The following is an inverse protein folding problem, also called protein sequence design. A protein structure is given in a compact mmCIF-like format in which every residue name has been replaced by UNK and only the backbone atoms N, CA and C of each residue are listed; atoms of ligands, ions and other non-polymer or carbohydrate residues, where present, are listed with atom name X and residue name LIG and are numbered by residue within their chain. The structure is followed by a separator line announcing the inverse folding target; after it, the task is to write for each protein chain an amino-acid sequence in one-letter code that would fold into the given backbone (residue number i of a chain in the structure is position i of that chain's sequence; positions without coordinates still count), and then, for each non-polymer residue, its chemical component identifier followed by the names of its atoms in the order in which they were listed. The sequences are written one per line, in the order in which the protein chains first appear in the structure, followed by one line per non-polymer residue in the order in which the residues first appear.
data_IF_567715834570
#
_entry.id   IF_567715834570
#
_cell.length_a   1.000
_cell.length_b   1.000
_cell.length_c   1.000
_cell.angle_alpha   90.00
_cell.angle_beta   90.00
_cell.angle_gamma   90.00
#
_symmetry.space_group_name_H-M   'P 1'
#
loop_
_entity.id
_entity.type
_entity.pdbx_description
1 polymer ?
#
# COMPACT_ATOMS: atom_id res chain seq x y z
N UNK A 1 -21.40 -11.04 -5.70
CA UNK A 1 -21.85 -12.57 -5.64
C UNK A 1 -20.42 -13.50 -6.54
N UNK A 2 -20.40 -14.35 -6.25
CA UNK A 2 -19.66 -15.50 -6.87
C UNK A 2 -21.10 -16.20 -7.93
N UNK A 3 -20.86 -15.43 -9.29
CA UNK A 3 -21.80 -16.09 -9.97
C UNK A 3 -22.35 -17.25 -10.24
N UNK A 4 -21.57 -18.29 -9.70
CA UNK A 4 -20.96 -19.54 -9.77
C UNK A 4 -22.32 -20.47 -8.65
N UNK A 5 -22.30 -19.48 -7.46
CA UNK A 5 -23.15 -20.04 -6.65
C UNK A 5 -24.67 -19.53 -7.11
N UNK A 6 -25.00 -18.72 -7.34
CA UNK A 6 -26.42 -18.68 -7.90
C UNK A 6 -26.89 -19.70 -9.02
N UNK A 7 -26.05 -19.47 -10.27
CA UNK A 7 -25.66 -20.63 -11.49
C UNK A 7 -25.83 -22.13 -10.75
N UNK A 8 -25.44 -22.66 -9.61
CA UNK A 8 -25.89 -23.80 -9.42
C UNK A 8 -27.17 -24.45 -8.93
N UNK A 9 -27.47 -23.14 -7.66
CA UNK A 9 -28.65 -23.10 -6.96
C UNK A 9 -29.93 -22.62 -8.52
N UNK A 10 -29.71 -22.03 -9.28
CA UNK A 10 -30.29 -21.97 -10.88
C UNK A 10 -30.68 -23.65 -11.20
N UNK A 11 -29.56 -24.02 -11.65
CA UNK A 11 -29.22 -25.07 -12.64
C UNK A 11 -29.99 -26.48 -11.78
N UNK A 12 -30.06 -26.35 -10.37
CA UNK A 12 -31.17 -27.05 -9.58
C UNK A 12 -32.50 -26.91 -9.78
N UNK A 13 -33.23 -26.04 -9.64
CA UNK A 13 -34.04 -25.66 -9.95
C UNK A 13 -34.29 -25.37 -11.92
N UNK A 14 -33.54 -25.35 -12.42
CA UNK A 14 -33.65 -25.50 -14.30
C UNK A 14 -34.02 -27.12 -14.54
N UNK A 15 -33.15 -28.28 -13.81
CA UNK A 15 -33.26 -29.06 -14.41
C UNK A 15 -34.42 -30.01 -14.06
N UNK A 16 -35.37 -29.58 -12.93
CA UNK A 16 -36.56 -30.36 -12.08
C UNK A 16 -37.79 -29.70 -12.73
N UNK A 17 -37.25 -28.86 -13.75
CA UNK A 17 -39.06 -28.28 -14.81
C UNK A 17 -38.81 -29.02 -15.73
N UNK A 18 -37.56 -29.41 -16.37
CA UNK A 18 -37.28 -30.32 -18.10
C UNK A 18 -37.89 -31.65 -17.77
N UNK A 19 -38.14 -32.42 -16.65
CA UNK A 19 -38.58 -33.66 -16.92
C UNK A 19 -40.26 -33.90 -16.18
N UNK A 20 -40.53 -32.50 -15.83
CA UNK A 20 -42.19 -32.56 -16.08
C UNK A 20 -42.95 -32.27 -17.04
N UNK A 21 -42.40 -32.31 -18.26
CA UNK A 21 -43.02 -31.88 -19.42
C UNK A 21 -42.49 -32.28 -20.92
N UNK A 22 -41.18 -33.14 -20.30
CA UNK A 22 -41.04 -33.73 -21.88
C UNK A 22 -40.45 -35.50 -21.39
N UNK A 23 -41.10 -36.46 -21.61
CA UNK A 23 -40.50 -37.65 -22.06
C UNK A 23 -40.52 -37.39 -23.80
N UNK A 24 -39.37 -37.10 -24.36
CA UNK A 24 -39.12 -37.29 -25.51
C UNK A 24 -37.91 -36.80 -26.01
N UNK A 25 -36.72 -37.68 -25.37
CA UNK A 25 -35.48 -37.60 -26.37
C UNK A 25 -35.23 -39.16 -26.57
N UNK A 26 -36.25 -39.93 -27.29
CA UNK A 26 -35.54 -41.10 -27.73
C UNK A 26 -34.26 -41.74 -27.88
N UNK A 27 -33.74 -41.88 -26.65
CA UNK A 27 -32.18 -43.21 -26.74
C UNK A 27 -33.34 -44.15 -27.12
N UNK A 28 -32.95 -45.23 -28.47
CA UNK A 28 -33.47 -46.40 -28.74
C UNK A 28 -33.26 -47.49 -28.01
N UNK A 29 -34.29 -48.09 -27.42
CA UNK A 29 -33.98 -49.16 -26.56
C UNK A 29 -33.62 -48.81 -25.11
N UNK A 30 -34.01 -48.01 -24.71
CA UNK A 30 -34.36 -47.65 -23.16
C UNK A 30 -35.45 -47.75 -22.72
N UNK A 31 -35.93 -48.64 -21.56
CA UNK A 31 -36.76 -49.53 -20.99
C UNK A 31 -37.63 -47.62 -19.87
N UNK A 32 -38.96 -48.08 -19.42
CA UNK A 32 -39.17 -47.12 -18.58
C UNK A 32 -38.91 -46.90 -17.68
N UNK A 33 -38.60 -48.58 -16.83
CA UNK A 33 -37.57 -48.64 -15.66
C UNK A 33 -36.52 -48.24 -15.16
N UNK A 34 -35.19 -48.17 -16.44
CA UNK A 34 -34.51 -47.65 -16.79
C UNK A 34 -34.46 -46.11 -16.44
N UNK A 35 -35.44 -45.29 -17.43
CA UNK A 35 -35.39 -43.71 -17.35
C UNK A 35 -35.87 -43.41 -16.18
N UNK A 36 -36.68 -44.35 -15.16
CA UNK A 36 -37.00 -44.03 -13.49
C UNK A 36 -35.63 -44.22 -13.04
N UNK A 37 -34.99 -44.81 -13.17
CA UNK A 37 -33.84 -45.43 -12.10
C UNK A 37 -32.84 -44.57 -12.76
N UNK A 38 -32.83 -43.77 -13.35
CA UNK A 38 -31.49 -42.67 -13.96
C UNK A 38 -32.16 -41.14 -13.47
N UNK A 39 -33.65 -41.09 -13.12
CA UNK A 39 -34.30 -40.18 -12.24
C UNK A 39 -33.90 -40.04 -11.03
N UNK A 40 -33.88 -41.08 -10.33
CA UNK A 40 -33.97 -41.51 -9.41
C UNK A 40 -32.52 -41.07 -8.32
N UNK A 41 -31.40 -42.04 -8.85
CA UNK A 41 -30.19 -41.96 -9.00
C UNK A 41 -30.00 -40.20 -9.59
N UNK A 42 -30.20 -39.01 -9.88
CA UNK A 42 -30.34 -38.30 -10.67
C UNK A 42 -30.58 -37.31 -9.23
N UNK A 43 -31.43 -37.62 -8.36
CA UNK A 43 -32.29 -36.86 -7.64
C UNK A 43 -31.48 -37.16 -6.54
N UNK A 44 -30.88 -38.44 -5.90
CA UNK A 44 -29.99 -38.60 -4.91
C UNK A 44 -28.59 -37.86 -5.19
N UNK A 45 -28.22 -37.86 -6.52
CA UNK A 45 -26.84 -36.90 -6.53
C UNK A 45 -27.31 -35.25 -6.56
N UNK A 46 -27.84 -35.06 -6.39
CA UNK A 46 -28.90 -33.33 -5.66
C UNK A 46 -28.95 -33.11 -4.78
N UNK A 47 -29.46 -34.58 -3.48
CA UNK A 47 -29.73 -34.58 -1.96
C UNK A 47 -27.69 -34.39 -1.53
N UNK A 48 -27.21 -35.18 -2.06
CA UNK A 48 -26.01 -34.94 -1.79
C UNK A 48 -25.51 -33.77 -1.77
N UNK A 49 -25.54 -32.80 -2.79
CA UNK A 49 -24.98 -31.56 -3.32
C UNK A 49 -25.58 -30.61 -2.96
N UNK A 50 -27.13 -30.48 -1.84
CA UNK A 50 -27.52 -29.83 -0.99
C UNK A 50 -26.88 -29.81 0.05
N UNK A 51 -26.80 -30.97 0.80
CA UNK A 51 -26.38 -31.35 1.89
C UNK A 51 -25.22 -30.81 2.16
N UNK A 52 -23.95 -30.97 0.96
CA UNK A 52 -22.24 -30.38 1.31
C UNK A 52 -23.25 -28.73 0.90
N UNK A 53 -23.57 -28.10 0.15
CA UNK A 53 -23.77 -27.19 0.34
C UNK A 53 -24.31 -26.16 2.09
N UNK A 54 -25.28 -26.73 2.17
CA UNK A 54 -25.83 -26.60 3.59
C UNK A 54 -24.85 -26.38 4.54
N UNK A 55 -23.80 -27.69 4.68
CA UNK A 55 -22.66 -27.60 5.80
C UNK A 55 -21.95 -26.32 5.22
N UNK A 56 -21.45 -26.55 3.87
CA UNK A 56 -20.49 -25.26 3.80
C UNK A 56 -21.08 -23.58 4.11
N UNK A 57 -22.29 -23.74 3.49
CA UNK A 57 -22.70 -21.69 3.53
C UNK A 57 -23.99 -21.39 4.38
N UNK A 58 -24.44 -22.74 5.05
CA UNK A 58 -25.38 -22.33 5.98
C UNK A 58 -24.49 -22.27 7.53
N UNK A 59 -24.55 -21.15 8.35
CA UNK A 59 -23.67 -20.93 9.57
C UNK A 59 -24.46 -20.56 10.69
N UNK A 60 -26.26 -20.84 10.74
CA UNK A 60 -27.59 -20.78 11.33
C UNK A 60 -27.03 -22.39 11.99
N UNK A 61 -27.19 -22.84 12.62
CA UNK A 61 -27.13 -24.59 13.07
C UNK A 61 -28.63 -25.15 13.37
N UNK A 62 -29.45 -23.76 13.55
CA UNK A 62 -30.88 -24.56 13.91
C UNK A 62 -31.40 -24.47 12.43
N UNK A 63 -31.29 -23.38 11.68
CA UNK A 63 -31.60 -23.57 10.23
C UNK A 63 -30.97 -24.33 9.49
N UNK A 64 -29.97 -25.14 9.70
CA UNK A 64 -29.10 -26.22 9.19
C UNK A 64 -29.83 -27.61 9.26
N UNK A 65 -29.54 -27.43 10.83
CA UNK A 65 -30.14 -28.97 11.43
C UNK A 65 -31.73 -29.00 10.67
N UNK A 66 -32.54 -28.03 10.24
CA UNK A 66 -33.82 -28.09 9.67
C UNK A 66 -33.88 -28.19 7.99
N UNK A 67 -33.07 -27.82 7.17
CA UNK A 67 -32.80 -28.08 6.01
C UNK A 67 -32.32 -29.57 6.00
N UNK A 68 -31.38 -29.95 6.41
CA UNK A 68 -30.71 -31.44 6.55
C UNK A 68 -32.08 -32.56 6.69
N UNK A 69 -32.49 -32.26 7.72
CA UNK A 69 -33.78 -33.16 8.28
C UNK A 69 -34.63 -33.41 6.74
N UNK A 70 -35.43 -31.75 6.25
CA UNK A 70 -35.56 -31.49 4.80
C UNK A 70 -35.25 -32.82 4.03
N UNK A 71 -34.06 -32.46 3.43
CA UNK A 71 -33.04 -33.36 2.69
C UNK A 71 -33.06 -34.69 2.84
N UNK A 72 -33.09 -35.27 4.61
CA UNK A 72 -33.33 -36.66 4.71
C UNK A 72 -34.86 -37.54 4.17
N UNK A 73 -35.93 -36.60 4.74
CA UNK A 73 -37.38 -37.12 4.38
C UNK A 73 -37.27 -36.96 3.08
N UNK A 74 -36.49 -36.10 2.02
CA UNK A 74 -36.46 -36.14 0.24
C UNK A 74 -35.79 -37.56 0.20
N UNK A 75 -34.66 -37.88 0.76
CA UNK A 75 -34.03 -39.35 0.84
C UNK A 75 -34.64 -40.60 0.92
N UNK A 76 -35.80 -40.47 2.08
CA UNK A 76 -36.81 -41.44 2.77
C UNK A 76 -37.77 -41.92 1.38
N UNK A 77 -38.07 -40.73 0.49
CA UNK A 77 -39.08 -40.74 -0.95
C UNK A 77 -38.54 -41.60 -1.51
N UNK A 78 -37.13 -40.86 -2.15
CA UNK A 78 -36.55 -41.33 -2.97
C UNK A 78 -35.96 -42.92 -3.05
N UNK A 79 -36.09 -43.69 -1.39
CA UNK A 79 -35.59 -44.99 -1.23
C UNK A 79 -36.95 -46.14 -1.47
N UNK A 80 -38.21 -45.34 -0.96
CA UNK A 80 -39.46 -46.05 -1.59
C UNK A 80 -39.39 -45.97 -3.14
N UNK A 81 -38.80 -44.55 -3.31
CA UNK A 81 -39.45 -44.58 -5.36
C UNK A 81 -38.92 -45.68 -5.63
N UNK A 82 -37.09 -46.27 -5.40
CA UNK A 82 -36.72 -47.09 -5.78
C UNK A 82 -36.79 -48.42 -5.15
N UNK A 83 -37.69 -48.83 -4.37
CA UNK A 83 -38.24 -49.95 -3.74
C UNK A 83 -39.40 -50.16 -5.03
N UNK A 84 -39.97 -48.94 -4.98
CA UNK A 84 -41.68 -49.57 -5.72
C UNK A 84 -41.29 -49.50 -7.14
N UNK A 85 -40.53 -49.05 -7.61
CA UNK A 85 -39.61 -49.09 -8.92
C UNK A 85 -39.09 -50.68 -9.19
N UNK A 86 -38.64 -51.35 -7.90
CA UNK A 86 -38.54 -52.92 -8.06
C UNK A 86 -39.38 -53.95 -8.14
N UNK A 87 -40.58 -53.44 -7.31
CA UNK A 87 -41.72 -54.14 -7.88
C UNK A 87 -42.75 -54.06 -8.69
N UNK A 88 -42.25 -53.19 -9.34
CA UNK A 88 -42.72 -52.94 -10.85
C UNK A 88 -44.06 -51.76 -11.05
N UNK A 89 -44.06 -51.24 -9.64
CA UNK A 89 -45.23 -50.53 -9.88
C UNK A 89 -44.14 -48.36 -10.53
N UNK A 90 -44.55 -48.49 -11.75
CA UNK A 90 -44.17 -47.25 -12.35
C UNK A 90 -45.24 -46.06 -12.23
N UNK A 91 -46.36 -46.44 -11.74
CA UNK A 91 -46.74 -45.13 -11.40
C UNK A 91 -47.07 -44.48 -10.36
N UNK A 92 -46.97 -45.38 -9.08
CA UNK A 92 -46.27 -44.93 -7.74
C UNK A 92 -44.62 -44.48 -7.69
N UNK A 93 -44.32 -45.13 -8.78
CA UNK A 93 -42.50 -44.37 -8.83
C UNK A 93 -42.70 -43.11 -9.25
N UNK A 94 -43.50 -43.07 -10.05
CA UNK A 94 -43.75 -41.56 -10.92
C UNK A 94 -44.11 -40.36 -9.91
N UNK A 95 -45.17 -40.76 -9.38
CA UNK A 95 -45.99 -39.63 -7.97
C UNK A 95 -44.90 -39.43 -6.66
N UNK A 96 -43.87 -40.67 -6.20
CA UNK A 96 -43.03 -40.91 -5.24
C UNK A 96 -41.60 -39.66 -6.03
N UNK A 97 -41.69 -40.08 -7.30
CA UNK A 97 -40.35 -38.93 -7.97
C UNK A 97 -40.72 -37.15 -8.12
N UNK A 98 -42.24 -37.16 -8.53
CA UNK A 98 -42.45 -35.65 -8.15
C UNK A 98 -42.66 -35.24 -6.98
N UNK A 99 -43.00 -35.75 -5.82
CA UNK A 99 -42.76 -35.37 -4.34
C UNK A 99 -41.47 -35.04 -4.22
N UNK A 100 -40.47 -36.05 -4.57
CA UNK A 100 -39.19 -35.71 -4.08
C UNK A 100 -38.54 -34.37 -4.60
N UNK A 101 -38.85 -34.36 -5.66
CA UNK A 101 -38.51 -33.32 -6.59
C UNK A 101 -38.91 -31.55 -6.61
N UNK A 102 -40.35 -31.41 -5.93
CA UNK A 102 -41.04 -30.69 -5.14
C UNK A 102 -40.32 -30.49 -3.63
N UNK A 103 -40.06 -31.17 -3.21
CA UNK A 103 -39.75 -30.90 -1.69
C UNK A 103 -38.09 -30.61 -2.43
N UNK A 104 -37.10 -31.12 -2.50
CA UNK A 104 -36.58 -30.17 -3.25
C UNK A 104 -36.15 -29.07 -3.83
N UNK A 105 -37.12 -28.86 -5.15
CA UNK A 105 -37.13 -27.44 -4.97
C UNK A 105 -37.69 -26.37 -4.02
N UNK A 106 -38.61 -26.72 -2.92
CA UNK A 106 -38.35 -25.86 -1.49
C UNK A 106 -37.96 -25.46 -0.87
N UNK A 107 -36.63 -26.65 -0.79
CA UNK A 107 -35.74 -26.52 -0.28
C UNK A 107 -34.26 -25.50 -0.63
N UNK A 108 -34.39 -25.94 -2.31
CA UNK A 108 -33.30 -24.99 -2.96
C UNK A 108 -33.89 -23.32 -2.61
N UNK A 109 -35.65 -23.27 -2.54
CA UNK A 109 -35.89 -21.66 -2.39
C UNK A 109 -35.57 -21.26 -1.49
N UNK A 110 -35.78 -22.14 -0.26
CA UNK A 110 -35.76 -21.36 1.18
C UNK A 110 -33.81 -20.98 1.02
N UNK A 111 -32.80 -22.01 0.76
CA UNK A 111 -31.61 -21.78 0.67
C UNK A 111 -31.23 -20.28 -0.07
N UNK A 112 -31.87 -20.27 -1.25
CA UNK A 112 -31.82 -18.90 -2.28
C UNK A 112 -31.70 -17.21 -1.56
N UNK A 113 -32.97 -17.69 -0.58
CA UNK A 113 -33.50 -16.62 0.48
C UNK A 113 -32.46 -16.25 1.60
N UNK A 114 -32.11 -17.20 2.27
CA UNK A 114 -31.02 -16.99 3.13
C UNK A 114 -29.94 -16.56 3.06
N UNK A 115 -29.17 -17.18 1.61
CA UNK A 115 -28.13 -16.78 1.38
C UNK A 115 -28.02 -15.30 0.59
N UNK A 116 -29.17 -14.94 -0.12
CA UNK A 116 -29.43 -13.18 -0.38
C UNK A 116 -29.43 -12.30 0.78
N UNK A 117 -30.55 -12.75 2.07
CA UNK A 117 -30.56 -12.18 3.06
C UNK A 117 -29.02 -11.63 3.70
N UNK A 118 -28.51 -13.02 4.36
CA UNK A 118 -27.17 -12.69 4.89
C UNK A 118 -25.86 -12.37 3.84
N UNK A 119 -26.03 -12.10 2.76
CA UNK A 119 -25.34 -11.10 1.62
C UNK A 119 -25.61 -9.72 1.86
N UNK A 120 -27.21 -9.55 2.00
CA UNK A 120 -27.73 -8.29 2.05
C UNK A 120 -27.32 -7.81 3.52
N UNK A 121 -27.66 -8.90 4.73
CA UNK A 121 -26.53 -7.94 6.00
C UNK A 121 -25.03 -7.91 6.28
N UNK A 122 -24.52 -8.72 5.35
CA UNK A 122 -23.08 -8.55 5.55
C UNK A 122 -22.31 -6.97 4.43
N UNK A 123 -23.15 -6.94 3.67
CA UNK A 123 -23.50 -5.65 2.74
C UNK A 123 -23.60 -4.20 3.67
N UNK A 124 -24.53 -4.55 4.40
CA UNK A 124 -24.79 -3.28 5.48
C UNK A 124 -24.33 -3.33 6.53
N UNK A 125 -23.75 -4.45 7.32
CA UNK A 125 -22.80 -4.19 8.05
C UNK A 125 -21.51 -3.36 8.14
N UNK A 126 -20.78 -4.35 6.65
CA UNK A 126 -19.99 -3.40 5.90
C UNK A 126 -20.29 -1.62 5.99
N UNK A 127 -20.88 -1.53 5.22
CA UNK A 127 -21.19 0.12 4.86
C UNK A 127 -21.61 0.48 6.60
N UNK A 128 -21.58 0.30 7.52
CA UNK A 128 -22.53 0.48 8.92
C UNK A 128 -20.91 0.73 9.20
N UNK A 129 -19.68 0.02 9.10
CA UNK A 129 -18.82 0.34 9.50
C UNK A 129 -17.69 0.91 9.23
N UNK A 130 -18.10 1.51 7.64
CA UNK A 130 -17.74 2.15 7.24
C UNK A 130 -18.34 4.16 7.76
N UNK A 131 -19.54 4.57 7.53
CA UNK A 131 -19.81 5.04 8.01
C UNK A 131 -19.47 5.74 9.58
N UNK A 132 -19.19 4.73 10.40
CA UNK A 132 -18.51 4.43 11.65
C UNK A 132 -17.16 5.40 11.20
N UNK A 133 -16.00 4.56 10.82
CA UNK A 133 -14.56 5.03 10.70
C UNK A 133 -14.75 6.25 9.96
N UNK A 134 -15.59 6.77 8.95
CA UNK A 134 -15.52 8.07 8.71
C UNK A 134 -15.83 9.04 9.36
N UNK A 135 -16.90 9.60 10.23
CA UNK A 135 -17.62 9.46 11.30
C UNK A 135 -16.42 9.91 12.31
N UNK A 136 -15.76 9.01 12.81
CA UNK A 136 -14.56 8.99 13.73
C UNK A 136 -13.38 10.17 13.11
N UNK A 137 -13.19 9.64 11.80
CA UNK A 137 -12.26 10.63 11.01
C UNK A 137 -12.40 12.22 10.81
N UNK A 138 -13.85 12.28 11.08
CA UNK A 138 -14.44 13.96 10.37
C UNK A 138 -14.40 14.67 11.82
N UNK A 139 -14.62 13.57 13.06
CA UNK A 139 -14.62 14.23 14.12
C UNK A 139 -13.05 14.30 14.72
N UNK A 140 -12.38 13.87 14.11
CA UNK A 140 -10.61 13.84 14.70
C UNK A 140 -10.03 15.17 14.04
N UNK A 141 -10.31 15.06 12.85
CA UNK A 141 -9.97 16.18 11.62
C UNK A 141 -10.67 17.85 12.48
N UNK A 142 -11.71 17.17 12.61
CA UNK A 142 -12.78 18.62 13.44
C UNK A 142 -11.66 19.25 14.78
N UNK A 143 -10.94 18.28 15.46
CA UNK A 143 -10.10 18.76 16.60
C UNK A 143 -9.02 19.23 16.24
N UNK A 144 -8.45 18.96 14.57
CA UNK A 144 -7.47 19.51 14.57
C UNK A 144 -7.71 20.86 14.02
N UNK A 145 -8.43 20.71 13.40
CA UNK A 145 -9.25 22.22 12.82
C UNK A 145 -9.06 23.17 14.31
N UNK A 146 -10.42 23.15 14.88
CA UNK A 146 -10.18 23.95 16.41
C UNK A 146 -8.90 24.17 16.90
N UNK A 147 -7.83 22.83 17.08
CA UNK A 147 -6.41 23.33 17.50
C UNK A 147 -5.87 24.45 16.64
N UNK A 148 -6.50 24.16 15.58
CA UNK A 148 -5.44 25.67 14.64
C UNK A 148 -5.99 26.81 14.46
N UNK A 149 -7.71 26.59 14.69
CA UNK A 149 -8.07 27.88 15.03
C UNK A 149 -7.68 28.50 16.08
N UNK A 150 -7.31 27.89 17.42
CA UNK A 150 -7.13 28.62 18.72
C UNK A 150 -4.88 28.96 18.53
N UNK A 151 -5.06 28.80 17.23
CA UNK A 151 -3.33 28.87 17.15
C UNK A 151 -3.85 30.31 16.22
N UNK A 152 -4.77 30.93 15.54
CA UNK A 152 -5.01 31.80 14.90
C UNK A 152 -5.11 31.62 13.47
N UNK A 153 -4.91 30.42 13.17
CA UNK A 153 -5.08 29.62 11.41
C UNK A 153 -6.97 29.89 10.95
N UNK A 154 -7.25 30.52 9.90
CA UNK A 154 -8.37 30.43 8.79
C UNK A 154 -8.48 29.02 8.94
N UNK A 155 -9.57 28.26 9.31
CA UNK A 155 -10.16 26.68 9.09
C UNK A 155 -11.62 26.74 8.34
N UNK A 156 -12.33 28.01 7.99
CA UNK A 156 -13.42 28.49 7.46
C UNK A 156 -13.66 26.71 6.34
N UNK A 157 -12.78 27.34 5.19
CA UNK A 157 -13.30 26.28 4.41
C UNK A 157 -12.93 24.74 5.28
N UNK A 158 -12.09 24.42 5.91
CA UNK A 158 -12.04 22.94 6.26
C UNK A 158 -13.30 23.07 7.48
N UNK A 159 -13.54 23.52 8.09
CA UNK A 159 -14.72 23.49 8.94
C UNK A 159 -16.21 23.50 7.90
N UNK A 160 -16.39 23.90 6.78
CA UNK A 160 -17.05 23.51 5.77
C UNK A 160 -17.30 22.40 5.16
N UNK A 161 -15.99 21.51 5.03
CA UNK A 161 -16.02 20.46 3.70
C UNK A 161 -16.19 19.28 5.30
N UNK A 162 -16.07 19.78 6.18
CA UNK A 162 -16.19 18.57 7.75
C UNK A 162 -17.39 18.28 7.87
N UNK A 163 -18.11 19.87 8.00
CA UNK A 163 -19.53 19.93 8.17
C UNK A 163 -20.93 19.14 7.04
N UNK A 164 -20.14 19.49 5.53
CA UNK A 164 -20.86 18.69 4.24
C UNK A 164 -20.72 17.23 4.74
N UNK A 165 -19.14 16.62 5.12
CA UNK A 165 -18.73 15.48 5.10
C UNK A 165 -19.60 14.58 5.97
N UNK A 166 -20.35 15.23 6.92
CA UNK A 166 -21.14 15.08 8.69
C UNK A 166 -22.06 14.59 7.95
N UNK A 167 -22.49 15.27 7.29
CA UNK A 167 -24.18 15.80 6.63
C UNK A 167 -24.11 14.54 6.08
N UNK A 168 -23.58 14.22 4.70
CA UNK A 168 -23.37 13.24 3.72
C UNK A 168 -23.31 11.65 4.20
N UNK A 169 -22.66 11.86 5.91
CA UNK A 169 -22.72 10.45 6.07
C UNK A 169 -23.65 10.21 7.58
N UNK A 170 -24.75 11.01 7.56
CA UNK A 170 -25.77 11.08 8.45
C UNK A 170 -26.71 10.96 7.50
N UNK A 171 -26.55 11.24 5.86
CA UNK A 171 -27.89 11.08 4.85
C UNK A 171 -27.22 9.49 4.45
N UNK A 172 -26.24 8.71 4.35
CA UNK A 172 -26.15 7.75 4.10
C UNK A 172 -26.57 6.55 5.44
N UNK A 173 -25.99 6.97 6.47
CA UNK A 173 -26.64 6.17 7.62
C UNK A 173 -28.01 5.99 7.19
N UNK A 174 -29.02 6.88 7.20
CA UNK A 174 -30.83 7.39 6.80
C UNK A 174 -31.01 6.30 5.73
N UNK A 175 -30.35 6.64 4.58
CA UNK A 175 -30.35 5.45 2.88
C UNK A 175 -30.39 4.46 3.58
N UNK A 176 -29.09 3.47 4.01
CA UNK A 176 -28.74 2.51 4.99
C UNK A 176 -29.99 1.75 5.88
N UNK A 177 -30.35 2.55 6.28
CA UNK A 177 -32.01 2.37 7.30
C UNK A 177 -32.84 1.70 6.41
N UNK A 178 -33.41 3.11 5.35
CA UNK A 178 -34.38 2.80 4.57
C UNK A 178 -33.54 1.53 3.46
N UNK A 179 -32.74 0.90 3.64
CA UNK A 179 -32.70 -0.33 2.83
C UNK A 179 -31.70 0.01 1.68
N UNK A 180 -31.91 1.04 1.46
CA UNK A 180 -31.16 1.78 -0.16
C UNK A 180 -29.70 1.75 -0.14
N UNK A 181 -28.67 0.27 -0.04
CA UNK A 181 -27.65 0.78 -0.12
C UNK A 181 -26.62 0.72 -1.63
N UNK A 182 -27.42 1.13 -2.52
CA UNK A 182 -26.62 2.02 -3.79
C UNK A 182 -26.25 3.28 -3.08
N UNK A 183 -27.49 4.17 -2.94
CA UNK A 183 -27.53 5.86 -2.35
C UNK A 183 -26.54 5.98 -1.53
N UNK A 184 -26.59 4.72 -0.47
CA UNK A 184 -25.48 4.94 0.79
C UNK A 184 -24.28 4.65 0.54
N UNK A 185 -23.78 3.97 -0.72
CA UNK A 185 -22.33 4.04 -1.42
C UNK A 185 -22.36 5.33 -1.84
N UNK A 186 -23.03 5.83 -2.52
CA UNK A 186 -22.81 6.84 -3.27
C UNK A 186 -22.42 7.89 -2.16
N UNK A 187 -23.33 8.15 -1.33
CA UNK A 187 -23.18 9.50 -0.17
C UNK A 187 -21.99 9.35 0.20
N UNK A 188 -21.79 8.08 0.78
CA UNK A 188 -20.47 7.56 1.50
C UNK A 188 -18.81 7.70 0.21
N UNK A 189 -19.08 7.37 -0.84
CA UNK A 189 -17.88 8.08 -1.74
C UNK A 189 -17.67 9.45 -1.91
N UNK A 190 -19.01 10.32 -1.71
CA UNK A 190 -19.19 11.55 -1.40
C UNK A 190 -18.42 12.65 -0.20
N UNK A 191 -18.96 11.75 0.65
CA UNK A 191 -18.22 12.22 1.70
C UNK A 191 -16.47 12.11 2.42
N UNK A 192 -16.58 10.77 1.80
CA UNK A 192 -14.52 10.28 1.56
C UNK A 192 -14.02 11.61 0.58
N UNK A 193 -14.32 12.20 -0.40
CA UNK A 193 -13.61 13.37 -1.25
C UNK A 193 -13.91 14.42 -0.20
N UNK A 194 -14.66 15.08 0.12
CA UNK A 194 -14.92 15.88 0.89
C UNK A 194 -14.42 15.87 2.25
N UNK A 195 -13.90 14.83 2.94
CA UNK A 195 -12.75 14.20 4.01
C UNK A 195 -11.30 14.13 3.64
N UNK A 196 -11.03 13.98 1.98
CA UNK A 196 -10.02 14.40 1.74
C UNK A 196 -9.36 15.46 1.33
N UNK A 197 -10.12 16.86 0.81
CA UNK A 197 -10.64 17.53 0.81
C UNK A 197 -9.32 18.34 2.22
N UNK A 198 -10.59 18.41 2.97
CA UNK A 198 -10.36 18.88 4.12
C UNK A 198 -8.82 18.24 5.06
N UNK A 199 -8.76 17.08 4.69
CA UNK A 199 -7.36 16.79 5.32
C UNK A 199 -5.94 17.14 4.64
N UNK A 200 -6.07 17.43 3.22
CA UNK A 200 -5.34 18.43 2.32
C UNK A 200 -5.03 19.62 2.29
N UNK A 201 -6.43 20.45 2.71
CA UNK A 201 -6.48 21.37 3.44
C UNK A 201 -5.59 21.83 4.89
N UNK A 202 -6.03 21.00 6.26
CA UNK A 202 -5.25 20.88 7.27
C UNK A 202 -3.77 20.43 6.86
N UNK A 203 -3.27 19.95 6.16
CA UNK A 203 -1.87 19.55 5.36
C UNK A 203 -0.95 21.13 5.70
N UNK A 204 -1.67 21.96 4.65
CA UNK A 204 -1.81 23.20 3.56
C UNK A 204 -1.57 24.31 5.09
N UNK A 205 -2.72 24.37 6.07
CA UNK A 205 -2.64 25.19 6.93
C UNK A 205 -1.41 24.75 8.07
N UNK A 206 -1.43 23.25 8.85
CA UNK A 206 -0.10 22.86 9.40
C UNK A 206 1.02 23.49 8.94
N UNK A 207 1.86 23.75 7.45
CA UNK A 207 2.55 24.22 7.26
C UNK A 207 3.22 25.46 7.11
N UNK A 208 1.33 26.41 6.72
CA UNK A 208 1.19 27.87 7.30
C UNK A 208 1.79 27.83 8.23
N UNK A 209 1.16 27.61 8.95
CA UNK A 209 1.49 27.68 11.24
C UNK A 209 2.99 27.32 11.00
N UNK A 210 3.29 26.43 10.73
CA UNK A 210 4.89 26.14 11.28
C UNK A 210 5.78 27.20 10.05
N UNK A 211 5.72 28.02 9.13
CA UNK A 211 6.14 28.66 8.68
C UNK A 211 6.46 29.70 9.44
N UNK A 212 5.41 30.26 9.90
CA UNK A 212 4.78 31.29 11.18
C UNK A 212 6.10 31.27 11.77
N UNK A 213 6.77 30.73 11.83
CA UNK A 213 8.16 30.17 13.25
C UNK A 213 9.55 29.79 12.39
N UNK A 214 9.11 30.77 11.09
CA UNK A 214 10.50 30.16 10.39
C UNK A 214 11.89 30.88 10.66
N UNK A 215 11.57 31.85 11.45
CA UNK A 215 12.69 32.59 11.65
C UNK A 215 13.50 32.12 12.84
N UNK A 216 12.76 31.13 13.87
CA UNK A 216 13.39 30.53 15.08
C UNK A 216 14.34 29.07 14.16
N UNK A 217 13.35 28.34 12.99
CA UNK A 217 13.95 27.87 12.35
C UNK A 217 15.66 27.87 11.60
N UNK A 218 15.49 29.37 11.23
CA UNK A 218 17.18 29.62 10.92
C UNK A 218 17.29 30.04 11.90
N UNK A 219 17.30 30.65 12.88
CA UNK A 219 17.86 30.48 14.28
C UNK A 219 18.70 29.23 14.59
N UNK A 220 17.84 28.24 14.70
CA UNK A 220 18.03 27.02 15.12
C UNK A 220 19.21 26.42 14.18
N UNK A 221 19.11 26.47 12.60
CA UNK A 221 20.11 26.75 11.97
C UNK A 221 21.32 27.07 11.38
N UNK A 222 21.54 28.53 11.90
CA UNK A 222 22.47 29.02 12.14
C UNK A 222 23.22 28.68 13.07
N UNK A 223 22.91 28.17 14.19
CA UNK A 223 23.44 27.81 15.62
C UNK A 223 23.96 26.10 15.31
N UNK A 224 23.55 25.58 14.71
CA UNK A 224 23.82 24.12 14.17
C UNK A 224 24.66 24.42 13.26
N UNK A 225 24.68 24.94 12.23
CA UNK A 225 26.11 25.31 11.55
C UNK A 225 27.27 25.68 12.19
N UNK A 226 26.95 26.62 12.75
CA UNK A 226 28.06 27.50 13.26
C UNK A 226 29.29 26.20 14.78
N UNK A 227 28.02 25.41 15.12
CA UNK A 227 28.98 24.76 16.17
C UNK A 227 29.50 23.89 15.29
N UNK A 228 29.23 23.24 14.08
CA UNK A 228 30.02 22.55 12.81
C UNK A 228 31.02 22.98 12.51
N UNK A 229 31.28 24.69 12.44
CA UNK A 229 32.00 25.41 11.96
C UNK A 229 32.92 25.41 12.53
N UNK A 230 32.88 25.71 14.02
CA UNK A 230 34.05 25.75 15.13
C UNK A 230 34.46 24.79 15.54
N UNK A 231 34.05 22.98 15.47
CA UNK A 231 34.79 21.53 15.57
C UNK A 231 35.40 21.26 13.89
N UNK A 232 35.23 21.73 12.93
CA UNK A 232 35.37 21.66 12.06
C UNK A 232 36.80 22.63 11.70
N UNK A 233 37.19 23.79 12.17
CA UNK A 233 37.91 24.98 12.50
C UNK A 233 39.70 24.37 13.19
N UNK A 234 38.78 23.41 14.22
CA UNK A 234 40.71 22.88 15.36
C UNK A 234 41.07 21.97 14.21
N UNK A 235 40.09 21.51 13.71
CA UNK A 235 40.59 20.20 13.01
C UNK A 235 41.46 19.82 11.53
N UNK A 236 40.86 20.69 10.71
CA UNK A 236 40.69 21.07 9.26
C UNK A 236 40.43 22.31 9.12
N UNK A 237 40.65 23.47 8.80
CA UNK A 237 40.12 24.94 8.54
C UNK A 237 40.25 25.16 7.27
N UNK A 238 40.39 24.36 6.14
CA UNK A 238 40.78 24.65 5.12
C UNK A 238 38.76 23.82 4.57
N UNK A 239 38.45 22.61 5.23
CA UNK A 239 37.24 22.00 5.26
C UNK A 239 36.31 23.28 6.02
N UNK A 240 36.47 23.32 7.22
CA UNK A 240 35.71 24.13 7.91
C UNK A 240 35.03 25.70 7.00
N UNK A 241 36.29 26.23 6.26
CA UNK A 241 36.34 27.25 5.10
C UNK A 241 34.84 27.42 4.01
N UNK A 242 35.20 25.76 3.81
CA UNK A 242 34.70 25.48 2.61
C UNK A 242 32.82 25.08 3.35
N UNK A 243 32.77 24.58 4.63
CA UNK A 243 31.90 24.76 5.28
C UNK A 243 30.84 25.84 5.28
N UNK A 244 31.62 26.38 5.67
CA UNK A 244 31.22 28.08 5.97
C UNK A 244 30.33 28.40 4.58
N UNK A 245 31.25 29.06 3.64
CA UNK A 245 30.80 28.95 2.17
C UNK A 245 29.11 28.54 1.90
N UNK A 246 28.96 26.82 2.17
CA UNK A 246 28.14 26.35 1.54
C UNK A 246 26.70 26.98 2.87
N UNK A 247 26.71 27.10 4.33
CA UNK A 247 25.90 27.24 5.28
C UNK A 247 25.96 28.79 4.93
N UNK A 248 26.59 29.78 4.55
CA UNK A 248 25.86 31.30 4.84
C UNK A 248 26.04 31.24 3.42
N UNK A 249 26.04 30.46 2.16
CA UNK A 249 25.06 30.74 1.26
C UNK A 249 23.42 30.14 1.25
N UNK A 250 23.16 29.41 2.03
CA UNK A 250 22.02 28.98 2.29
C UNK A 250 20.81 30.08 3.55
N UNK A 251 21.91 30.01 4.30
CA UNK A 251 21.41 31.29 5.39
C UNK A 251 20.73 32.49 4.73
N UNK A 252 21.78 33.20 3.41
CA UNK A 252 21.23 34.60 3.39
C UNK A 252 20.21 34.10 2.22
N UNK A 253 19.96 32.89 1.79
CA UNK A 253 19.04 32.07 0.89
C UNK A 253 17.67 32.42 1.40
N UNK A 254 17.58 31.53 2.69
CA UNK A 254 16.57 31.86 3.86
C UNK A 254 16.28 32.93 4.36
N UNK A 255 17.08 33.72 4.26
CA UNK A 255 16.91 35.27 4.76
C UNK A 255 16.16 36.29 3.69
N UNK A 256 16.60 36.11 2.83
CA UNK A 256 15.85 36.64 1.46
C UNK A 256 14.78 36.19 1.17
N UNK A 257 14.55 34.87 1.40
CA UNK A 257 12.56 34.18 1.63
C UNK A 257 12.02 34.72 2.51
N UNK A 258 12.58 34.84 3.53
CA UNK A 258 11.70 35.73 4.56
C UNK A 258 11.61 36.94 4.88
N UNK A 259 12.45 37.77 4.27
CA UNK A 259 12.19 38.88 4.06
C UNK A 259 11.66 39.28 3.03
N UNK A 260 11.23 38.96 1.71
CA UNK A 260 10.16 38.61 0.73
C UNK A 260 8.67 37.93 1.18
N UNK A 261 8.36 37.53 2.60
CA UNK A 261 7.37 36.79 3.45
C UNK A 261 6.85 35.39 2.81
N UNK A 262 8.12 35.10 1.95
CA UNK A 262 7.86 34.00 1.31
C UNK A 262 8.59 32.79 2.18
N UNK A 263 7.85 32.96 3.76
CA UNK A 263 7.88 32.08 4.55
C UNK A 263 7.79 30.54 4.38
N UNK A 264 7.01 29.50 3.59
CA UNK A 264 6.87 28.80 3.51
C UNK A 264 7.49 28.20 2.54
N UNK A 265 8.84 29.22 2.12
CA UNK A 265 9.03 28.87 0.86
C UNK A 265 10.72 28.65 1.41
N UNK A 266 10.64 29.66 2.74
CA UNK A 266 12.31 29.37 3.12
C UNK A 266 12.32 28.55 4.68
N UNK A 267 11.17 28.18 4.54
CA UNK A 267 10.58 26.81 5.46
C UNK A 267 11.40 25.37 4.75
N UNK A 268 10.94 25.49 3.76
CA UNK A 268 11.46 23.92 2.79
C UNK A 268 12.50 24.02 2.50
N UNK A 269 13.08 25.15 1.95
CA UNK A 269 15.02 25.09 1.78
C UNK A 269 15.51 24.77 3.31
N UNK A 270 14.99 25.54 4.24
CA UNK A 270 15.78 25.32 5.38
C UNK A 270 15.72 23.86 5.91
N UNK A 271 14.94 23.33 6.04
CA UNK A 271 14.27 21.62 6.25
C UNK A 271 15.08 20.82 4.81
N UNK A 272 15.43 21.24 3.78
CA UNK A 272 16.32 20.75 2.59
C UNK A 272 17.67 20.97 2.89
N UNK A 273 18.30 21.57 3.90
CA UNK A 273 19.41 22.48 4.06
C UNK A 273 20.13 21.50 5.39
N UNK A 274 19.11 21.19 6.39
CA UNK A 274 19.48 20.70 7.66
C UNK A 274 19.68 19.05 6.90
N UNK A 275 18.84 18.31 6.49
CA UNK A 275 18.86 17.17 5.78
C UNK A 275 20.35 16.86 4.62
N UNK A 276 20.38 17.79 4.05
CA UNK A 276 21.75 17.79 3.55
C UNK A 276 23.13 18.29 3.90
N UNK A 277 23.24 19.10 5.59
CA UNK A 277 24.08 18.99 6.18
C UNK A 277 24.88 18.44 6.74
N UNK A 278 24.38 16.93 6.94
CA UNK A 278 24.87 16.11 7.43
C UNK A 278 25.47 15.02 5.92
N UNK A 279 25.64 15.24 4.79
CA UNK A 279 26.13 14.53 3.52
C UNK A 279 27.08 15.65 3.68
N UNK A 280 27.02 16.75 3.39
CA UNK A 280 28.03 17.96 2.99
C UNK A 280 29.13 17.93 4.07
N UNK A 281 29.14 17.20 5.27
CA UNK A 281 30.09 17.66 5.78
C UNK A 281 31.26 16.35 5.96
N UNK A 282 30.63 14.83 5.50
CA UNK A 282 31.46 13.67 5.12
C UNK A 282 32.24 13.93 4.19
N UNK A 283 31.26 14.11 2.71
CA UNK A 283 31.48 14.35 1.39
C UNK A 283 32.61 15.75 1.81
N UNK A 284 32.96 16.65 2.90
CA UNK A 284 34.08 17.71 2.94
C UNK A 284 35.31 16.71 4.04
N UNK A 285 34.96 16.01 4.64
CA UNK A 285 35.56 15.24 5.41
C UNK A 285 36.42 14.31 4.38
N UNK A 286 35.89 13.94 3.82
CA UNK A 286 36.86 13.15 2.32
C UNK A 286 37.73 13.94 1.87
N UNK A 287 37.58 14.66 1.03
CA UNK A 287 38.11 15.96 0.37
C UNK A 287 39.37 16.49 1.12
N UNK A 288 38.66 16.16 2.42
CA UNK A 288 40.54 17.12 3.38
C UNK A 288 41.22 15.87 3.29
N UNK A 289 40.62 14.16 3.43
CA UNK A 289 41.63 13.50 3.73
C UNK A 289 42.51 13.34 1.97
N UNK A 290 41.87 13.49 1.17
CA UNK A 290 42.19 13.44 -0.18
C UNK A 290 43.34 14.66 -0.28
N UNK A 291 43.11 15.83 0.22
CA UNK A 291 44.20 16.87 -0.37
C UNK A 291 45.65 16.92 0.86
N UNK A 292 45.18 15.85 2.15
CA UNK A 292 46.43 15.49 2.89
C UNK A 292 47.56 14.94 2.25
N UNK A 293 46.49 13.73 1.63
CA UNK A 293 46.94 12.75 1.49
C UNK A 293 48.34 13.33 0.11
N UNK A 294 47.70 13.70 -0.85
CA UNK A 294 48.51 14.83 -2.02
C UNK A 294 49.25 15.53 -1.76
N UNK A 295 49.20 16.37 -0.70
CA UNK A 295 50.33 16.75 0.09
C UNK A 295 51.77 16.25 0.43
N UNK A 296 51.22 15.37 1.48
CA UNK A 296 52.55 13.94 1.61
C UNK A 296 52.99 13.42 0.23
N UNK A 297 52.19 13.38 -0.66
CA UNK A 297 52.78 12.46 -1.95
C UNK A 297 53.52 13.47 -2.77
N UNK A 298 53.17 14.71 -2.49
CA UNK A 298 54.02 15.85 -3.41
C UNK A 298 54.95 16.09 -2.45
N UNK A 299 55.19 15.70 -1.21
CA UNK A 299 56.64 15.96 -0.67
C UNK A 299 57.45 14.19 -0.76
N UNK A 300 56.96 13.66 -0.84
CA UNK A 300 57.66 12.39 -1.52
C UNK A 300 58.30 12.35 -2.84
N UNK A 301 57.38 13.06 -3.52
CA UNK A 301 57.71 13.23 -5.07
C UNK A 301 59.23 14.43 -5.00
N UNK A 302 59.15 15.21 -4.23
CA UNK A 302 60.30 15.89 -4.11
C UNK A 302 61.86 15.10 -3.51
N UNK A 303 61.38 14.09 -2.88
CA UNK A 303 62.93 13.59 -2.20
C UNK A 303 63.29 12.74 -3.58
N UNK A 304 62.47 11.73 -4.30
CA UNK A 304 62.55 10.86 -4.91
C UNK A 304 62.91 11.23 -6.44
N UNK A 305 62.45 12.58 -6.67
CA UNK A 305 63.50 13.52 -7.73
C UNK A 305 64.90 13.19 -7.84
N UNK A 306 65.85 13.41 -6.93
CA UNK A 306 66.95 13.15 -6.76
C UNK A 306 67.43 11.77 -7.39
N UNK A 307 66.65 11.06 -7.41
CA UNK A 307 66.63 9.36 -7.50
C UNK A 307 66.19 8.94 -8.60
N UNK A 308 64.89 9.62 -9.09
CA UNK A 308 64.16 8.76 -9.78
C UNK A 308 63.21 9.98 -10.74
N UNK A 309 63.63 10.64 -11.40
CA UNK A 309 63.04 12.09 -11.73
C UNK A 309 61.57 11.88 -12.52
N UNK A 310 61.55 10.39 -13.40
CA UNK A 310 60.44 10.11 -14.19
C UNK A 310 59.01 9.68 -13.18
N UNK A 311 59.76 8.89 -12.12
CA UNK A 311 58.44 8.56 -11.35
C UNK A 311 57.98 9.60 -10.62
N UNK A 312 58.83 10.52 -10.21
CA UNK A 312 58.74 11.77 -9.38
C UNK A 312 57.59 12.95 -9.80
N UNK A 313 57.71 13.02 -11.76
CA UNK A 313 56.74 13.77 -12.38
C UNK A 313 55.33 12.89 -12.17
N UNK A 314 55.46 11.83 -12.77
CA UNK A 314 53.91 10.82 -12.92
C UNK A 314 53.34 11.13 -11.49
N UNK A 315 54.26 11.23 -10.50
CA UNK A 315 53.08 11.45 -9.22
C UNK A 315 52.78 12.69 -9.32
N UNK A 316 53.52 14.19 -9.39
CA UNK A 316 52.84 14.81 -9.57
C UNK A 316 51.90 15.62 -10.97
N UNK A 317 52.10 15.08 -11.92
CA UNK A 317 50.72 14.86 -12.87
C UNK A 317 49.75 14.23 -12.08
N UNK A 318 49.73 13.27 -11.46
CA UNK A 318 48.74 12.69 -11.58
C UNK A 318 48.10 13.36 -9.51
N UNK A 319 49.18 13.73 -8.90
CA UNK A 319 48.55 14.87 -8.02
C UNK A 319 47.49 16.12 -8.04
N UNK A 320 48.11 16.96 -9.66
CA UNK A 320 47.56 17.99 -10.14
C UNK A 320 45.77 17.43 -11.38
N UNK A 321 46.21 16.10 -12.13
CA UNK A 321 44.55 15.20 -12.27
C UNK A 321 43.47 14.97 -11.08
N UNK A 322 44.19 14.98 -9.67
CA UNK A 322 43.37 14.64 -8.68
C UNK A 322 43.00 15.87 -7.95
N UNK A 323 43.68 16.66 -8.12
CA UNK A 323 42.95 18.16 -7.82
C UNK A 323 41.94 18.95 -8.71
N UNK A 324 42.39 18.35 -10.08
CA UNK A 324 40.92 18.65 -11.30
C UNK A 324 39.77 18.46 -10.84
N UNK A 325 39.57 16.75 -10.49
CA UNK A 325 38.84 15.63 -10.22
C UNK A 325 38.06 16.36 -8.98
N UNK A 326 38.79 17.12 -7.64
CA UNK A 326 38.42 17.45 -6.84
C UNK A 326 37.45 18.50 -6.63
N UNK A 327 38.42 19.65 -7.73
CA UNK A 327 37.89 20.75 -8.00
C UNK A 327 36.49 20.81 -9.00
N UNK A 328 36.56 19.49 -9.75
CA UNK A 328 34.98 19.52 -10.18
C UNK A 328 33.77 18.50 -9.80
N UNK A 329 34.43 18.41 -8.51
CA UNK A 329 33.43 17.74 -7.45
C UNK A 329 33.18 16.24 -7.84
N UNK A 330 33.69 15.48 -8.91
CA UNK A 330 33.52 14.16 -9.55
C UNK A 330 34.65 13.07 -8.41
N UNK A 331 33.96 12.75 -7.53
CA UNK A 331 34.28 11.94 -6.36
C UNK A 331 34.51 10.41 -6.76
N UNK A 332 33.70 10.15 -8.54
CA UNK A 332 34.05 8.72 -8.89
C UNK A 332 35.41 8.78 -9.72
N UNK A 333 35.58 10.36 -10.07
CA UNK A 333 37.27 10.25 -10.79
C UNK A 333 38.72 10.40 -9.76
N UNK A 334 37.74 11.19 -8.40
CA UNK A 334 39.03 11.76 -7.27
C UNK A 334 39.24 9.43 -7.28
N UNK A 335 38.60 8.94 -6.91
CA UNK A 335 38.56 7.42 -6.19
C UNK A 335 39.37 6.68 -7.50
N UNK A 336 39.16 6.88 -8.31
CA UNK A 336 39.91 6.11 -9.41
C UNK A 336 41.39 6.72 -9.26
N UNK A 337 41.26 7.89 -9.39
CA UNK A 337 43.09 8.18 -9.66
C UNK A 337 43.47 8.44 -8.39
N UNK A 338 43.30 8.09 -7.37
CA UNK A 338 43.49 7.69 -5.84
C UNK A 338 43.64 6.56 -5.93
N UNK A 339 43.56 5.57 -6.42
CA UNK A 339 43.59 4.56 -6.91
C UNK A 339 45.20 3.93 -7.63
N UNK A 340 45.85 5.07 -8.45
CA UNK A 340 46.24 5.08 -9.12
C UNK A 340 47.82 5.56 -8.45
N UNK A 341 47.35 6.88 -8.06
CA UNK A 341 48.28 7.54 -6.90
C UNK A 341 49.11 6.63 -5.65
N UNK A 342 48.09 5.86 -5.07
CA UNK A 342 48.43 4.64 -4.15
C UNK A 342 49.96 3.71 -5.01
N UNK A 343 49.42 3.72 -5.92
CA UNK A 343 50.26 2.62 -6.57
C UNK A 343 51.85 3.23 -6.73
N UNK A 344 51.60 4.41 -7.50
CA UNK A 344 53.17 5.22 -7.45
C UNK A 344 53.46 5.51 -6.72
N UNK A 345 53.11 5.52 -5.24
CA UNK A 345 53.53 5.65 -4.13
C UNK A 345 54.23 4.19 -3.84
N UNK A 346 53.45 3.08 -3.61
CA UNK A 346 54.00 2.24 -3.52
C UNK A 346 55.79 1.56 -4.53
N UNK A 347 55.70 2.27 -5.76
CA UNK A 347 56.41 2.10 -6.45
C UNK A 347 58.10 3.12 -5.80
N UNK A 348 57.42 4.17 -5.44
CA UNK A 348 58.41 5.66 -4.79
C UNK A 348 59.09 4.99 -3.87
N UNK A 349 58.71 3.55 -2.61
CA UNK A 349 59.36 2.91 -1.71
C UNK A 349 60.97 2.52 -2.08
N UNK A 350 60.83 1.83 -3.88
CA UNK A 350 61.64 1.19 -3.75
C UNK A 350 62.97 2.00 -4.96
N UNK A 351 62.45 3.16 -5.09
CA UNK A 351 63.36 4.27 -6.30
C UNK A 351 64.36 4.64 -6.42
N UNK A 352 64.97 5.30 -4.99
CA UNK A 352 66.20 5.21 -4.42
C UNK A 352 67.06 4.12 -3.91
N UNK A 353 66.46 2.94 -3.91
CA UNK A 353 67.59 1.35 -3.45
C UNK A 353 68.69 1.74 -4.74
N UNK A 354 69.66 1.37 -4.48
CA UNK A 354 70.41 1.24 -5.39
C UNK A 354 70.60 -0.48 -6.24
N UNK A 355 70.59 -0.36 -7.46
CA UNK A 355 70.40 -1.51 -8.28
C UNK A 355 71.68 -2.50 -7.77
N UNK A 356 70.93 -3.83 -6.95
CA UNK A 356 71.93 -5.19 -6.40
C UNK A 356 72.27 -5.36 -8.13
N UNK A 357 73.56 -5.04 -8.18
CA UNK A 357 74.41 -5.42 -9.51
C UNK A 357 74.09 -7.29 -9.79
N UNK A 358 73.04 -7.68 -10.79
CA UNK A 358 73.53 -9.15 -10.61
C UNK A 358 74.86 -9.54 -11.12
#
# INVERSE_FOLDING_TARGET
MNKTIAALVIALLVVTQVFASTIVVSQPGTTDQEKLSRHISFLYNQTVRLENFINSHVANETKKQELLGEISSVKNILDQAKNTLAAGDLNQTRELIRQASSELRAIALQLTKEIRERAQERKQRFIEAEIRALTNQVAALSRVAEKFKSLGADVSNVTSLLTSASNLLSQAQTSLKNNDTTKALQLLAQAREQIKQAEKSIRDLATQLRARQVQKDLEHFVNATQRIYERLEKFAPNIAQMFKNWSDTRIKEAQSLISQGKNVEALLKLRQSFFEMNHVVAGLMELGRVETTLRETENIAKVIRTCNATLASLIDSKVQEIRVATNNKDLQKVHELMGELRQLIAQSRFACRPARKK
#
